data_IF_856208923240
#
_entry.id   IF_856208923240
#
_cell.length_a   1.000
_cell.length_b   1.000
_cell.length_c   1.000
_cell.angle_alpha   90.00
_cell.angle_beta   90.00
_cell.angle_gamma   90.00
#
_symmetry.space_group_name_H-M   'P 1'
#
loop_
_entity.id
_entity.type
_entity.pdbx_description
1 polymer ?
#
# COMPACT_ATOMS: atom_id res chain seq x y z
N UNK A 1 0.83 -3.34 -6.22
CA UNK A 1 0.46 -2.25 -5.49
C UNK A 1 1.41 -1.30 -6.56
N UNK A 2 -0.04 0.23 -6.71
CA UNK A 2 0.39 0.80 -7.32
C UNK A 2 2.08 1.83 -7.04
N UNK A 3 3.00 2.32 -7.65
CA UNK A 3 4.02 2.79 -7.66
C UNK A 3 3.93 4.51 -7.29
N UNK A 4 2.68 4.97 -7.63
CA UNK A 4 2.63 6.78 -7.67
C UNK A 4 2.62 7.12 -6.25
N UNK A 5 2.50 5.94 -4.82
CA UNK A 5 2.62 6.52 -3.38
C UNK A 5 4.24 6.56 -3.38
N UNK A 6 4.59 5.90 -3.64
CA UNK A 6 6.65 5.78 -3.53
C UNK A 6 7.06 7.17 -4.36
N UNK A 7 6.24 7.43 -5.64
CA UNK A 7 7.04 8.57 -6.11
C UNK A 7 7.93 9.48 -5.69
N UNK A 8 7.83 10.38 -4.16
CA UNK A 8 8.73 11.20 -3.92
C UNK A 8 9.72 10.12 -3.27
N UNK A 9 9.76 8.84 -2.63
CA UNK A 9 10.77 7.90 -2.48
C UNK A 9 11.71 7.79 -3.74
N UNK A 10 11.62 8.05 -4.54
CA UNK A 10 11.91 7.19 -5.86
C UNK A 10 12.91 8.68 -6.34
N UNK A 11 12.32 10.03 -6.13
CA UNK A 11 13.58 10.53 -6.47
C UNK A 11 14.07 11.02 -4.87
N UNK A 12 14.36 10.88 -3.97
CA UNK A 12 14.94 11.40 -2.82
C UNK A 12 16.05 11.17 -3.02
N UNK A 13 17.16 11.67 -2.51
CA UNK A 13 18.67 11.66 -2.19
C UNK A 13 18.33 11.07 -0.50
N UNK A 14 19.29 9.72 -0.13
CA UNK A 14 19.03 9.23 1.08
C UNK A 14 20.82 9.55 1.56
N UNK A 15 20.99 9.12 3.06
CA UNK A 15 20.49 8.17 3.39
C UNK A 15 19.06 7.79 3.85
N UNK A 16 18.62 6.79 4.38
CA UNK A 16 16.87 6.37 4.72
C UNK A 16 17.14 5.46 6.04
N UNK A 17 16.32 5.84 6.78
CA UNK A 17 15.89 4.83 7.76
C UNK A 17 14.29 4.39 7.42
N UNK A 18 14.19 2.81 7.75
CA UNK A 18 13.11 1.85 6.93
C UNK A 18 12.91 1.27 8.45
N UNK A 19 11.34 1.60 9.04
CA UNK A 19 10.65 1.16 10.22
C UNK A 19 9.51 0.21 10.12
N UNK A 20 9.16 -0.74 10.77
CA UNK A 20 8.80 -1.87 10.38
C UNK A 20 8.30 -3.00 11.74
N UNK A 21 6.92 -2.51 11.98
CA UNK A 21 6.59 -3.20 13.39
C UNK A 21 5.42 -2.95 13.51
N UNK A 22 5.10 -4.04 14.97
CA UNK A 22 3.23 -4.33 14.86
C UNK A 22 2.36 -3.23 15.88
N UNK A 23 1.88 -2.64 14.99
CA UNK A 23 0.79 -1.61 15.80
C UNK A 23 -0.46 -1.75 15.77
N UNK A 24 -0.86 -3.12 16.79
CA UNK A 24 -1.85 -3.91 16.57
C UNK A 24 -2.49 -3.33 17.76
N UNK A 25 -4.04 -2.78 17.82
CA UNK A 25 -4.62 -2.18 18.47
C UNK A 25 -5.90 -2.85 19.48
N UNK A 26 -5.60 -4.70 19.48
CA UNK A 26 -7.20 -5.12 19.87
C UNK A 26 -7.09 -5.28 21.15
N UNK A 27 -6.00 -4.66 22.45
CA UNK A 27 -6.05 -4.87 23.56
C UNK A 27 -6.51 -3.90 24.85
N UNK A 28 -7.08 -4.01 25.50
CA UNK A 28 -7.67 -2.84 27.01
C UNK A 28 -5.81 -2.03 26.83
N UNK A 29 -5.11 -2.61 26.76
CA UNK A 29 -3.14 -2.21 27.03
C UNK A 29 -2.71 -2.12 25.76
N UNK A 30 -3.31 -1.45 25.04
CA UNK A 30 -2.64 -1.00 23.89
C UNK A 30 -1.43 0.20 23.77
N UNK A 31 -2.04 0.57 24.70
CA UNK A 31 -0.81 2.06 24.79
C UNK A 31 0.41 1.85 25.53
N UNK A 32 0.35 0.54 26.56
CA UNK A 32 1.69 0.31 27.30
C UNK A 32 2.39 -0.45 26.36
N UNK A 33 1.27 -1.30 25.31
CA UNK A 33 2.32 -2.45 24.14
C UNK A 33 3.15 -1.69 23.06
N UNK A 34 2.40 -0.62 22.89
CA UNK A 34 2.79 0.59 21.48
C UNK A 34 4.47 1.13 22.68
N UNK A 35 4.15 1.48 23.76
CA UNK A 35 5.10 2.07 24.62
C UNK A 35 6.32 1.01 24.28
N UNK A 36 6.08 -0.39 24.44
CA UNK A 36 7.42 -1.24 24.72
C UNK A 36 8.10 -1.62 23.63
N UNK A 37 7.42 -1.70 22.53
CA UNK A 37 7.21 -1.37 20.80
C UNK A 37 8.17 -0.45 20.31
N UNK A 38 7.72 1.10 20.39
CA UNK A 38 9.02 2.12 20.17
C UNK A 38 9.82 1.83 21.08
N UNK A 39 9.81 1.51 22.26
CA UNK A 39 11.15 1.37 23.48
C UNK A 39 12.21 0.44 22.49
N UNK A 40 11.79 -1.06 21.81
CA UNK A 40 12.56 -1.84 21.03
C UNK A 40 12.56 -0.97 19.54
N UNK A 41 11.69 -0.23 18.84
CA UNK A 41 12.25 0.61 17.69
C UNK A 41 13.75 1.53 18.07
N UNK A 42 13.21 2.14 19.10
CA UNK A 42 14.76 3.16 19.53
C UNK A 42 16.31 2.38 19.49
N UNK A 43 15.63 1.25 20.43
CA UNK A 43 16.91 0.22 20.81
C UNK A 43 17.29 -0.36 19.69
N UNK A 44 16.60 -0.39 18.47
CA UNK A 44 17.26 -0.93 16.79
C UNK A 44 17.75 0.55 16.17
N UNK A 45 17.36 1.61 16.40
CA UNK A 45 17.67 3.05 15.84
C UNK A 45 19.22 3.44 16.44
N UNK A 46 19.27 3.19 17.73
CA UNK A 46 20.60 3.64 18.39
C UNK A 46 21.45 2.56 17.87
N UNK A 47 21.44 1.54 17.67
CA UNK A 47 22.50 0.64 17.45
C UNK A 47 23.34 0.83 16.29
N UNK A 48 21.99 1.59 14.99
CA UNK A 48 22.33 1.99 13.65
C UNK A 48 22.75 2.98 13.64
N UNK A 49 23.09 3.79 14.83
CA UNK A 49 23.61 5.09 14.84
C UNK A 49 22.77 6.07 14.49
N UNK A 50 21.57 5.98 14.22
CA UNK A 50 20.53 7.09 13.96
C UNK A 50 20.74 8.26 15.26
N UNK A 51 20.06 9.30 15.08
CA UNK A 51 20.53 10.16 15.96
C UNK A 51 19.18 10.66 16.99
N UNK A 52 19.45 11.05 17.99
CA UNK A 52 18.35 11.20 18.91
C UNK A 52 17.14 12.19 18.14
N UNK A 53 17.28 13.44 17.85
CA UNK A 53 16.02 14.21 16.81
C UNK A 53 15.52 13.27 16.16
N UNK A 54 15.98 12.45 15.37
CA UNK A 54 15.67 11.33 14.22
C UNK A 54 14.63 10.62 14.48
N UNK A 55 15.39 10.03 15.89
CA UNK A 55 13.86 8.43 16.89
C UNK A 55 12.75 9.35 17.24
N UNK A 56 13.31 10.79 17.93
CA UNK A 56 12.33 11.76 18.36
C UNK A 56 11.06 11.42 17.39
N UNK A 57 11.12 12.40 16.37
CA UNK A 57 10.68 12.67 15.26
C UNK A 57 9.87 11.32 14.79
N UNK A 58 9.94 10.64 14.50
CA UNK A 58 9.93 8.84 14.50
C UNK A 58 8.73 8.45 15.09
N UNK A 59 9.18 8.69 16.34
CA UNK A 59 8.17 8.40 17.57
C UNK A 59 7.13 8.98 17.74
N UNK A 60 6.89 10.67 17.76
CA UNK A 60 5.88 11.79 17.72
C UNK A 60 5.07 11.14 16.81
N UNK A 61 5.32 11.16 15.11
CA UNK A 61 4.98 10.40 14.34
C UNK A 61 3.73 9.18 14.51
N UNK A 62 4.52 8.38 15.07
CA UNK A 62 3.49 7.05 15.55
C UNK A 62 2.57 7.04 16.66
N UNK A 63 3.20 8.34 17.73
CA UNK A 63 2.19 8.71 19.11
C UNK A 63 1.21 9.19 17.90
N UNK A 64 1.57 10.48 17.32
CA UNK A 64 0.46 11.58 16.81
C UNK A 64 -1.21 10.81 15.85
N UNK A 65 -0.46 9.42 15.18
CA UNK A 65 -1.32 9.20 14.55
C UNK A 65 -2.61 8.29 15.30
N UNK A 66 -3.79 7.83 15.05
CA UNK A 66 -4.90 7.11 14.93
C UNK A 66 -4.35 5.71 14.45
N UNK A 67 -4.12 4.33 14.93
CA UNK A 67 -4.20 2.87 14.54
C UNK A 67 -5.44 2.69 14.51
N UNK A 68 -5.98 2.30 13.09
CA UNK A 68 -7.01 1.18 13.50
C UNK A 68 -7.27 0.03 14.45
N UNK A 69 -8.47 0.39 15.00
CA UNK A 69 -8.48 -1.24 15.84
C UNK A 69 -8.46 -2.77 15.44
N UNK A 70 -7.42 -3.20 16.02
CA UNK A 70 -7.30 -4.62 15.55
C UNK A 70 -6.07 -5.04 15.38
N UNK A 71 -5.45 -5.80 14.42
CA UNK A 71 -4.29 -6.15 14.26
C UNK A 71 -3.73 -5.27 13.01
N UNK A 72 -2.46 -5.03 13.02
CA UNK A 72 -2.52 -4.41 12.17
C UNK A 72 -0.37 -4.02 12.66
N UNK A 73 0.03 -3.23 11.24
CA UNK A 73 1.29 -2.80 11.55
C UNK A 73 1.51 -1.69 10.59
N UNK A 74 2.95 -1.22 11.28
CA UNK A 74 3.48 0.54 10.78
C UNK A 74 4.36 0.01 9.89
N UNK A 75 4.20 1.22 8.88
CA UNK A 75 5.95 1.80 8.00
C UNK A 75 5.96 2.56 8.54
N UNK A 76 7.41 3.21 8.79
CA UNK A 76 7.76 4.62 8.72
C UNK A 76 8.80 4.21 8.05
N UNK A 77 9.05 5.55 6.75
CA UNK A 77 10.47 5.66 6.40
C UNK A 77 10.79 6.94 6.45
N UNK A 78 11.92 7.41 6.92
CA UNK A 78 12.26 8.45 6.92
C UNK A 78 13.73 8.74 6.29
N UNK A 79 13.55 10.12 5.29
CA UNK A 79 15.36 10.53 4.75
C UNK A 79 15.74 11.09 5.80
N UNK A 80 17.46 10.30 6.29
CA UNK A 80 18.46 11.22 6.83
C UNK A 80 19.16 12.21 6.52
N UNK A 81 18.77 13.96 6.82
CA UNK A 81 19.56 14.65 6.24
C UNK A 81 20.07 15.45 7.41
N UNK A 82 21.05 14.79 8.33
CA UNK A 82 21.76 15.40 9.23
C UNK A 82 20.50 16.07 10.18
N UNK A 83 20.64 17.43 10.43
CA UNK A 83 19.89 18.16 11.20
C UNK A 83 18.49 18.48 10.43
N UNK A 84 18.13 18.10 9.45
CA UNK A 84 16.41 18.08 8.85
C UNK A 84 15.78 16.86 8.12
N UNK A 85 16.21 16.00 9.33
CA UNK A 85 15.34 14.56 8.56
C UNK A 85 13.78 14.85 8.52
N UNK A 86 13.45 14.15 7.62
CA UNK A 86 11.97 13.70 7.02
C UNK A 86 11.21 13.04 6.87
N UNK A 87 10.05 12.73 7.78
CA UNK A 87 9.18 11.26 7.21
C UNK A 87 9.10 11.71 5.63
N UNK A 88 9.15 10.79 5.19
CA UNK A 88 8.48 10.49 3.37
C UNK A 88 7.64 9.30 3.54
N UNK A 89 7.15 8.34 4.36
CA UNK A 89 6.01 7.70 4.27
C UNK A 89 6.22 7.17 5.78
N UNK A 90 4.30 6.98 5.83
CA UNK A 90 4.54 6.84 7.20
C UNK A 90 2.95 6.46 7.03
N UNK A 91 2.75 4.50 7.20
CA UNK A 91 1.10 4.09 6.61
C UNK A 91 1.21 3.22 7.67
N UNK A 92 -0.12 2.85 7.73
CA UNK A 92 -0.46 1.69 8.84
C UNK A 92 -0.92 0.31 6.99
N UNK A 93 -0.07 -0.78 8.17
CA UNK A 93 -0.07 -1.85 7.25
C UNK A 93 -1.20 -2.80 7.67
N UNK A 94 -1.91 -3.34 6.40
CA UNK A 94 -2.83 -4.55 6.98
C UNK A 94 -2.57 -5.67 7.46
N UNK A 95 -1.36 -5.92 7.27
CA UNK A 95 -0.65 -7.25 8.61
C UNK A 95 0.20 -6.86 9.33
N UNK A 96 0.73 -6.96 10.09
CA UNK A 96 1.26 -7.01 11.38
C UNK A 96 2.82 -7.78 11.12
N UNK A 97 3.92 -7.10 11.18
CA UNK A 97 5.37 -7.82 10.09
C UNK A 97 5.55 -8.65 11.48
N UNK A 98 6.43 -10.19 11.82
CA UNK A 98 6.81 -10.81 12.57
C UNK A 98 7.46 -10.36 13.77
N UNK A 99 8.31 -9.54 13.48
CA UNK A 99 9.27 -8.94 13.96
C UNK A 99 9.54 -7.16 13.46
N UNK A 100 9.97 -6.38 15.23
CA UNK A 100 10.56 -5.48 14.57
C UNK A 100 11.76 -5.26 13.09
N UNK A 101 11.53 -4.77 12.08
CA UNK A 101 12.34 -4.08 11.49
C UNK A 101 13.14 -2.76 11.50
N UNK A 102 14.22 -2.74 11.36
CA UNK A 102 14.80 -1.63 11.24
C UNK A 102 15.99 -1.56 10.09
N UNK A 103 16.25 -0.80 9.17
CA UNK A 103 16.82 -0.66 8.18
C UNK A 103 17.38 0.59 7.91
N UNK A 104 19.50 1.10 8.45
CA UNK A 104 19.55 2.11 7.72
C UNK A 104 20.11 2.13 6.59
N UNK A 105 19.90 2.68 5.26
CA UNK A 105 20.29 2.82 3.75
C UNK A 105 20.76 3.44 3.18
N UNK A 106 21.10 3.31 2.28
CA UNK A 106 21.30 4.55 0.97
C UNK A 106 19.96 4.86 -0.11
N UNK A 107 19.20 3.31 -0.05
CA UNK A 107 17.86 4.19 -0.48
C UNK A 107 16.41 2.98 0.83
N UNK A 108 15.11 3.40 0.14
CA UNK A 108 14.63 3.13 1.09
C UNK A 108 14.06 1.64 1.05
N UNK A 109 13.61 0.84 1.92
CA UNK A 109 13.73 -0.44 2.03
C UNK A 109 11.94 -0.70 1.57
N UNK A 110 11.27 -1.16 0.21
CA UNK A 110 9.99 -0.42 -0.22
C UNK A 110 9.52 -2.64 0.67
N UNK A 111 10.20 -3.96 0.62
CA UNK A 111 9.41 -4.37 0.47
C UNK A 111 8.24 -5.41 1.68
N UNK A 112 8.71 -4.96 2.68
CA UNK A 112 7.43 -4.89 3.75
C UNK A 112 6.14 -3.90 3.49
N UNK A 113 6.43 -2.96 2.90
CA UNK A 113 5.24 -2.20 2.52
C UNK A 113 4.50 -2.81 1.58
N UNK A 114 5.35 -3.27 0.49
CA UNK A 114 4.68 -4.22 -0.85
C UNK A 114 3.92 -5.56 0.33
N UNK A 115 4.56 -5.88 1.02
CA UNK A 115 4.02 -7.34 1.59
C UNK A 115 2.68 -7.35 2.32
N UNK A 116 3.14 -6.51 3.45
CA UNK A 116 1.99 -6.20 4.58
C UNK A 116 1.26 -5.09 4.07
N UNK A 117 1.34 -4.19 3.33
CA UNK A 117 0.36 -2.73 3.16
C UNK A 117 -0.56 -3.19 2.17
N UNK A 118 -1.28 -2.26 2.13
CA UNK A 118 -2.29 -1.82 0.89
C UNK A 118 -1.87 -2.34 -0.59
N UNK A 119 -2.72 -2.88 -0.98
CA UNK A 119 -2.50 -2.47 -2.87
C UNK A 119 -3.34 -1.28 -3.43
N UNK A 120 -3.85 -0.91 -2.77
CA UNK A 120 -4.38 0.59 -3.35
C UNK A 120 -4.49 1.50 -2.45
N UNK A 121 -3.94 2.54 -2.98
CA UNK A 121 -3.65 4.00 -1.86
C UNK A 121 -5.86 4.51 -1.43
N UNK A 122 -6.36 4.37 -2.19
CA UNK A 122 -7.69 5.20 -1.76
C UNK A 122 -8.84 3.87 -1.71
N UNK A 123 -9.83 4.35 -1.09
CA UNK A 123 -10.88 3.14 -0.38
C UNK A 123 -12.17 4.32 -0.17
N UNK A 124 -13.21 3.90 0.11
CA UNK A 124 -14.46 4.79 0.90
C UNK A 124 -15.05 4.18 1.77
N UNK A 125 -15.23 4.54 2.76
CA UNK A 125 -16.02 3.81 3.96
C UNK A 125 -17.68 4.32 4.38
N UNK A 126 -18.93 4.10 3.98
CA UNK A 126 -19.70 5.03 4.07
C UNK A 126 -20.55 3.63 4.99
N UNK A 127 -21.05 4.80 6.26
CA UNK A 127 -22.30 3.86 7.41
C UNK A 127 -23.12 5.00 6.74
N UNK A 128 -24.18 4.29 6.56
CA UNK A 128 -25.70 4.25 6.09
C UNK A 128 -26.45 3.98 7.67
N UNK A 129 -27.59 4.91 7.14
CA UNK A 129 -28.84 4.82 7.92
C UNK A 129 -29.90 5.16 6.98
N UNK A 130 -31.05 5.40 7.88
CA UNK A 130 -32.50 5.56 6.51
C UNK A 130 -32.30 7.44 6.84
N UNK A 131 -31.34 7.65 7.64
CA UNK A 131 -31.27 10.14 7.58
C UNK A 131 -30.48 10.12 6.63
N UNK A 132 -29.05 9.36 6.07
CA UNK A 132 -28.53 9.76 5.78
C UNK A 132 -26.92 9.16 5.70
N UNK A 133 -25.72 9.44 5.35
CA UNK A 133 -24.40 8.51 5.71
C UNK A 133 -23.24 9.78 6.10
N UNK A 134 -22.60 8.82 7.26
CA UNK A 134 -21.11 9.28 7.19
C UNK A 134 -20.08 8.93 5.85
N UNK A 135 -19.65 9.47 5.08
CA UNK A 135 -18.76 8.84 3.98
C UNK A 135 -17.22 9.26 4.18
N UNK A 136 -16.77 8.39 4.76
CA UNK A 136 -14.89 8.52 4.62
C UNK A 136 -13.99 8.66 4.03
N UNK A 137 -13.31 9.61 3.05
CA UNK A 137 -12.07 8.68 2.03
C UNK A 137 -10.93 8.72 2.77
N UNK A 138 -10.61 7.32 2.35
CA UNK A 138 -8.68 6.80 2.98
C UNK A 138 -7.92 7.18 1.76
N UNK A 139 -6.93 7.90 1.66
CA UNK A 139 -6.19 8.00 0.97
C UNK A 139 -5.31 9.34 0.94
N UNK A 140 -3.92 9.54 1.00
CA UNK A 140 -2.98 10.38 1.43
C UNK A 140 -3.98 11.71 2.27
N UNK A 141 -4.79 11.07 3.64
CA UNK A 141 -5.25 11.76 4.43
C UNK A 141 -6.48 11.17 4.85
N UNK A 142 -7.30 11.84 5.62
CA UNK A 142 -8.45 10.78 5.79
C UNK A 142 -9.25 11.89 5.72
N UNK A 143 -10.21 12.08 5.35
CA UNK A 143 -11.65 12.90 5.33
C UNK A 143 -13.04 12.24 5.24
N UNK A 144 -13.62 12.77 6.27
CA UNK A 144 -14.89 12.63 6.55
C UNK A 144 -15.59 13.44 6.08
N UNK A 145 -16.81 13.29 5.36
CA UNK A 145 -18.23 14.05 5.36
C UNK A 145 -19.37 13.14 5.63
N UNK A 146 -20.11 13.87 5.92
CA UNK A 146 -21.34 13.94 6.65
C UNK A 146 -22.79 14.23 5.47
N UNK A 147 -23.27 12.96 4.80
CA UNK A 147 -24.63 13.58 4.18
C UNK A 147 -26.33 13.71 5.38
N UNK A 148 -26.16 14.36 5.84
CA UNK A 148 -27.69 14.51 6.61
C UNK A 148 -29.01 15.34 5.55
N UNK A 149 -29.70 14.42 6.25
CA UNK A 149 -31.21 14.97 5.53
C UNK A 149 -31.90 15.16 6.95
N UNK A 150 -32.88 16.51 6.70
CA UNK A 150 -33.79 16.03 7.80
C UNK A 150 -35.13 14.76 7.88
N UNK A 151 -35.50 14.55 8.63
CA UNK A 151 -36.36 12.65 8.73
C UNK A 151 -37.65 13.91 8.54
N UNK A 152 -38.35 12.87 7.44
CA UNK A 152 -39.46 13.81 6.96
C UNK A 152 -40.43 13.49 7.92
N UNK A 153 -41.70 14.69 8.04
CA UNK A 153 -42.17 14.36 9.18
C UNK A 153 -43.64 13.97 8.34
N UNK A 154 -44.94 13.13 8.79
CA UNK A 154 -45.76 13.19 7.73
C UNK A 154 -46.31 12.10 7.21
N UNK A 155 -47.05 11.60 6.64
CA UNK A 155 -47.82 10.35 6.58
C UNK A 155 -46.77 9.20 6.17
N UNK A 156 -47.32 7.63 6.17
CA UNK A 156 -46.29 6.97 5.70
C UNK A 156 -44.98 7.18 4.40
N UNK A 157 -45.87 7.37 3.56
CA UNK A 157 -45.60 7.44 2.14
C UNK A 157 -44.67 8.76 1.70
N UNK A 158 -44.82 9.63 2.52
CA UNK A 158 -43.90 10.79 2.30
C UNK A 158 -42.56 10.40 2.97
N UNK A 159 -42.75 9.86 4.13
CA UNK A 159 -41.40 9.23 4.76
C UNK A 159 -40.44 8.13 3.83
N UNK A 160 -41.12 7.91 3.28
CA UNK A 160 -40.79 6.37 2.13
C UNK A 160 -39.77 7.44 0.83
N UNK A 161 -40.71 8.41 0.47
CA UNK A 161 -39.99 9.12 -0.29
C UNK A 161 -38.88 9.87 -0.11
N UNK A 162 -39.19 10.47 1.25
CA UNK A 162 -37.81 11.10 1.59
C UNK A 162 -36.85 10.10 1.75
N UNK A 163 -37.05 8.77 2.28
CA UNK A 163 -36.02 8.22 2.48
C UNK A 163 -35.17 7.43 1.22
N UNK A 164 -36.07 7.72 0.12
CA UNK A 164 -35.91 7.22 -1.17
C UNK A 164 -34.54 7.95 -1.75
N UNK A 165 -35.28 9.42 -1.69
CA UNK A 165 -34.32 10.68 -2.13
C UNK A 165 -33.23 10.38 -1.35
N UNK A 166 -33.35 10.57 -0.14
CA UNK A 166 -31.94 10.67 0.62
C UNK A 166 -30.88 9.28 0.17
N UNK A 167 -31.21 8.48 0.24
CA UNK A 167 -30.38 7.15 -0.68
C UNK A 167 -29.93 7.48 -1.86
N UNK A 168 -30.85 8.51 -2.93
CA UNK A 168 -30.42 8.44 -4.38
C UNK A 168 -29.25 9.62 -4.06
N UNK A 169 -29.41 10.55 -2.84
CA UNK A 169 -28.38 11.83 -2.83
C UNK A 169 -27.00 11.27 -1.96
N UNK A 170 -27.19 9.94 -0.98
CA UNK A 170 -26.21 9.00 -0.78
C UNK A 170 -25.37 8.44 -1.89
N UNK A 171 -25.75 7.44 -2.57
CA UNK A 171 -25.52 7.29 -3.66
C UNK A 171 -24.75 8.08 -4.87
N UNK A 172 -25.05 9.71 -5.31
CA UNK A 172 -24.65 10.50 -5.83
C UNK A 172 -23.47 11.09 -5.30
N UNK A 173 -23.48 11.28 -3.81
CA UNK A 173 -22.39 11.80 -3.31
C UNK A 173 -21.18 10.68 -3.17
N UNK A 174 -21.36 9.00 -2.82
CA UNK A 174 -20.31 8.54 -2.89
C UNK A 174 -19.52 8.20 -4.49
N UNK A 175 -20.35 8.22 -5.40
CA UNK A 175 -20.30 7.96 -6.99
C UNK A 175 -19.14 9.62 -7.40
N UNK A 176 -19.29 10.26 -6.62
CA UNK A 176 -18.65 12.12 -6.91
C UNK A 176 -17.32 11.75 -6.23
N UNK A 177 -17.64 10.84 -5.26
CA UNK A 177 -15.80 10.73 -4.04
C UNK A 177 -15.07 9.98 -4.90
N UNK A 178 -15.91 8.80 -4.94
CA UNK A 178 -15.20 7.25 -6.28
C UNK A 178 -14.73 8.10 -7.20
N UNK A 179 -14.71 9.03 -8.05
CA UNK A 179 -14.34 9.81 -9.24
C UNK A 179 -13.43 10.63 -9.36
N UNK A 180 -13.52 11.26 -7.69
CA UNK A 180 -12.99 12.69 -7.52
C UNK A 180 -11.30 11.80 -7.12
N UNK A 181 -11.51 10.96 -6.15
CA UNK A 181 -10.36 10.37 -5.41
C UNK A 181 -9.91 9.07 -6.10
N UNK A 182 -10.26 8.55 -6.78
CA UNK A 182 -9.67 7.06 -7.63
C UNK A 182 -9.70 6.21 -6.94
N UNK A 183 -11.21 6.35 -6.19
CA UNK A 183 -10.74 5.27 -4.65
C UNK A 183 -11.32 3.71 -5.48
N UNK A 184 -11.09 2.68 -5.30
CA UNK A 184 -11.09 1.22 -5.73
C UNK A 184 -11.91 0.11 -5.40
N UNK A 185 -11.96 0.50 -4.21
CA UNK A 185 -13.34 -0.04 -2.69
C UNK A 185 -13.66 1.04 -2.22
N UNK A 186 -15.19 0.80 -2.29
CA UNK A 186 -16.17 1.13 -1.16
C UNK A 186 -16.53 0.13 -0.36
N UNK A 187 -16.15 0.61 0.90
CA UNK A 187 -17.09 -0.64 2.20
C UNK A 187 -18.17 0.37 2.60
N UNK A 188 -19.26 -0.52 2.48
CA UNK A 188 -21.09 0.05 2.53
C UNK A 188 -21.17 -0.63 4.70
N UNK A 189 -21.38 0.43 5.50
CA UNK A 189 -21.75 -0.53 6.87
C UNK A 189 -23.09 0.02 7.14
N UNK A 190 -23.98 -0.11 7.83
CA UNK A 190 -24.94 0.12 8.08
C UNK A 190 -26.61 -0.68 8.16
N UNK A 191 -27.59 0.14 8.46
CA UNK A 191 -28.85 -0.79 8.34
C UNK A 191 -28.64 -1.56 7.17
N UNK A 192 -29.60 -3.28 7.76
CA UNK A 192 -29.33 -4.31 6.03
C UNK A 192 -30.67 -3.13 5.28
N UNK A 193 -31.71 -2.72 5.41
CA UNK A 193 -32.54 -1.77 4.64
C UNK A 193 -31.84 -1.06 3.52
N UNK A 194 -30.87 -0.07 4.50
CA UNK A 194 -30.51 1.19 3.96
C UNK A 194 -29.21 0.48 3.00
N UNK A 195 -28.62 -0.06 3.30
CA UNK A 195 -27.32 -0.60 2.30
C UNK A 195 -27.92 -1.21 1.28
N UNK A 196 -29.07 -2.32 1.65
CA UNK A 196 -29.47 -2.61 0.08
C UNK A 196 -30.28 -2.07 -0.99
N UNK A 197 -30.55 -0.53 -0.18
CA UNK A 197 -31.33 0.14 -1.51
C UNK A 197 -30.55 0.91 -1.63
N UNK A 198 -29.09 1.41 -1.12
CA UNK A 198 -27.51 2.05 -1.33
C UNK A 198 -27.16 1.54 -2.37
N UNK A 199 -26.92 0.05 -2.92
CA UNK A 199 -26.47 -0.80 -4.01
C UNK A 199 -27.21 -0.59 -4.69
N UNK A 200 -28.45 -0.63 -4.59
CA UNK A 200 -29.67 -0.93 -5.67
C UNK A 200 -29.29 0.54 -6.67
N UNK A 201 -29.03 1.69 -5.90
CA UNK A 201 -29.03 3.15 -6.20
C UNK A 201 -27.82 3.23 -7.11
N UNK A 202 -26.44 2.81 -6.88
CA UNK A 202 -25.69 3.47 -7.03
C UNK A 202 -25.06 2.60 -8.91
N UNK A 203 -24.33 3.10 -9.45
CA UNK A 203 -24.24 3.00 -10.97
C UNK A 203 -23.10 1.80 -11.01
N UNK A 204 -23.94 0.83 -12.16
CA UNK A 204 -22.69 -0.23 -12.30
C UNK A 204 -21.29 0.09 -11.97
N UNK A 205 -20.82 0.32 -12.41
CA UNK A 205 -19.24 0.96 -12.38
C UNK A 205 -18.36 0.97 -10.39
N UNK A 206 -19.64 1.75 -10.00
CA UNK A 206 -19.35 1.67 -8.23
C UNK A 206 -19.81 0.25 -7.60
N UNK A 207 -21.18 0.06 -7.98
CA UNK A 207 -21.21 -1.19 -7.41
C UNK A 207 -20.38 -2.36 -7.33
N UNK A 208 -19.98 -2.48 -8.45
CA UNK A 208 -18.40 -3.50 -8.65
C UNK A 208 -17.17 -3.13 -7.78
N UNK A 209 -16.80 -1.73 -7.26
CA UNK A 209 -15.94 -1.50 -6.41
C UNK A 209 -16.80 -2.05 -4.91
N UNK A 210 -17.89 -2.03 -4.51
CA UNK A 210 -18.93 -2.09 -3.54
C UNK A 210 -18.57 -3.27 -2.45
N UNK A 211 -18.27 -3.14 -1.41
CA UNK A 211 -18.36 -4.19 -0.78
C UNK A 211 -19.72 -3.95 0.75
N UNK A 212 -20.25 -4.71 0.77
CA UNK A 212 -20.89 -5.04 1.81
C UNK A 212 -20.65 -5.58 3.05
N UNK A 213 -20.46 -4.31 4.31
CA UNK A 213 -20.16 -5.18 5.51
C UNK A 213 -21.24 -5.21 6.46
N UNK A 214 -21.23 -6.57 7.14
CA UNK A 214 -22.08 -7.03 8.26
C UNK A 214 -22.43 -6.20 9.04
N UNK A 215 -21.13 -6.01 10.23
CA UNK A 215 -21.31 -4.59 10.92
C UNK A 215 -21.27 -3.49 10.50
N UNK A 216 -21.12 -3.02 11.81
CA UNK A 216 -21.29 -1.19 11.53
C UNK A 216 -22.91 -0.67 11.39
N UNK A 217 -22.35 0.90 11.56
CA UNK A 217 -23.73 1.80 11.66
C UNK A 217 -22.90 2.93 12.28
N UNK A 218 -23.76 4.10 12.14
CA UNK A 218 -23.66 5.33 12.34
C UNK A 218 -24.09 5.55 13.94
N UNK A 219 -24.98 4.70 14.70
CA UNK A 219 -25.05 4.73 16.11
C UNK A 219 -23.68 4.51 17.02
N UNK A 220 -23.79 4.76 18.24
CA UNK A 220 -22.69 4.62 19.28
C UNK A 220 -23.13 2.85 19.71
N UNK A 221 -21.87 2.31 19.86
CA UNK A 221 -22.31 0.98 19.64
C UNK A 221 -21.88 -0.36 18.80
N UNK A 222 -21.79 0.00 17.74
CA UNK A 222 -20.96 -0.66 16.50
C UNK A 222 -19.40 -1.33 17.00
N UNK A 223 -19.53 -2.57 16.84
CA UNK A 223 -18.31 -3.27 17.18
C UNK A 223 -17.34 -2.67 15.64
N UNK A 224 -16.73 -1.88 16.03
CA UNK A 224 -15.93 -1.41 15.43
C UNK A 224 -14.66 -2.63 14.95
N UNK A 225 -14.36 -3.51 15.60
CA UNK A 225 -13.14 -4.11 15.25
C UNK A 225 -13.53 -5.34 14.42
N UNK A 226 -14.87 -5.66 14.41
CA UNK A 226 -15.74 -6.47 13.39
C UNK A 226 -15.75 -5.64 11.94
N UNK A 227 -15.82 -4.80 11.96
CA UNK A 227 -15.45 -3.74 10.58
C UNK A 227 -14.37 -3.93 9.73
N UNK A 228 -13.60 -3.81 11.07
CA UNK A 228 -12.24 -3.84 10.34
C UNK A 228 -11.62 -5.22 10.18
N UNK A 229 -12.15 -6.13 10.56
CA UNK A 229 -11.61 -7.60 10.55
C UNK A 229 -12.39 -7.70 9.07
N UNK A 230 -13.76 -7.68 8.68
CA UNK A 230 -14.23 -7.60 7.26
C UNK A 230 -13.66 -6.88 5.97
N UNK A 231 -13.07 -5.62 6.48
CA UNK A 231 -12.36 -4.76 5.41
C UNK A 231 -11.07 -5.08 5.53
N UNK A 232 -10.24 -6.01 6.57
CA UNK A 232 -8.81 -6.79 6.27
C UNK A 232 -8.97 -8.30 5.27
N UNK A 233 -9.95 -8.69 5.93
CA UNK A 233 -9.93 -9.44 4.86
C UNK A 233 -10.86 -9.74 3.31
N UNK A 234 -11.12 -8.33 3.00
CA UNK A 234 -11.24 -8.20 1.59
C UNK A 234 -10.12 -7.89 1.07
N UNK A 235 -9.55 -6.29 1.43
CA UNK A 235 -7.89 -6.66 1.40
C UNK A 235 -7.33 -7.67 1.01
N UNK A 236 -7.42 -8.30 1.93
CA UNK A 236 -6.10 -9.84 1.76
C UNK A 236 -7.07 -10.43 0.35
N UNK A 237 -8.11 -10.73 0.41
CA UNK A 237 -8.43 -11.73 -0.58
C UNK A 237 -8.22 -10.95 -2.00
N UNK A 238 -8.34 -9.62 -2.15
CA UNK A 238 -8.26 -8.95 -3.58
C UNK A 238 -6.30 -8.86 -4.10
N UNK A 239 -5.66 -8.74 -2.29
CA UNK A 239 -4.34 -9.09 -2.86
C UNK A 239 -3.98 -10.46 -3.40
N UNK A 240 -4.83 -11.33 -2.47
CA UNK A 240 -4.55 -13.00 -3.36
C UNK A 240 -4.56 -12.95 -4.81
N UNK A 241 -5.84 -12.63 -5.26
CA UNK A 241 -6.12 -12.24 -6.57
C UNK A 241 -5.16 -11.32 -7.53
N UNK A 242 -4.49 -10.30 -7.20
CA UNK A 242 -4.01 -9.83 -7.80
C UNK A 242 -1.73 -10.42 -7.64
N UNK A 243 -1.84 -11.59 -7.10
CA UNK A 243 -1.09 -12.02 -7.39
C UNK A 243 -0.52 -13.45 -7.89
N UNK A 244 -1.55 -14.25 -7.80
CA UNK A 244 -2.23 -14.63 -8.30
C UNK A 244 -2.52 -14.67 -10.10
N UNK A 245 -3.18 -13.68 -10.39
CA UNK A 245 -2.94 -13.22 -11.38
C UNK A 245 -1.54 -13.04 -12.63
N UNK A 246 -0.75 -12.18 -11.37
CA UNK A 246 0.62 -11.77 -11.51
C UNK A 246 1.45 -13.35 -12.32
N UNK A 247 0.99 -14.13 -11.29
CA UNK A 247 1.65 -15.48 -11.42
C UNK A 247 1.23 -16.04 -12.79
N UNK A 248 0.17 -15.94 -12.65
CA UNK A 248 -0.44 -16.59 -14.19
C UNK A 248 -0.08 -15.90 -15.03
N UNK A 249 -0.01 -14.49 -15.30
CA UNK A 249 0.84 -13.88 -16.69
C UNK A 249 2.05 -14.45 -16.20
N UNK A 250 3.40 -14.07 -15.21
CA UNK A 250 4.53 -13.96 -15.39
C UNK A 250 4.58 -15.60 -16.13
N UNK A 251 4.06 -16.69 -16.14
CA UNK A 251 4.26 -18.03 -15.72
C UNK A 251 3.91 -18.52 -17.17
N UNK A 252 3.23 -18.07 -18.10
CA UNK A 252 1.90 -17.81 -19.64
C UNK A 252 3.33 -16.90 -20.54
N UNK A 253 4.10 -15.41 -19.54
CA UNK A 253 5.27 -14.80 -20.12
C UNK A 253 6.49 -15.41 -20.58
N UNK A 254 6.93 -16.49 -19.78
CA UNK A 254 8.58 -16.94 -19.88
C UNK A 254 8.45 -17.70 -21.25
N UNK A 255 7.33 -18.61 -21.89
CA UNK A 255 7.77 -19.00 -22.97
C UNK A 255 7.54 -18.09 -24.55
N UNK A 256 7.22 -17.01 -23.87
CA UNK A 256 6.72 -15.94 -24.87
C UNK A 256 7.58 -14.55 -24.98
N UNK A 257 8.43 -14.20 -24.36
CA UNK A 257 9.20 -13.21 -24.15
C UNK A 257 8.57 -12.07 -22.96
N UNK A 258 7.55 -12.36 -22.90
CA UNK A 258 6.88 -11.55 -21.86
C UNK A 258 6.81 -11.64 -20.50
N UNK A 259 7.96 -12.44 -19.75
CA UNK A 259 8.36 -12.98 -18.26
C UNK A 259 10.00 -13.01 -18.59
N UNK A 260 10.19 -11.83 -17.77
CA UNK A 260 12.09 -12.76 -17.07
C UNK A 260 12.17 -12.79 -16.26
N UNK A 261 13.51 -13.31 -15.54
CA UNK A 261 13.88 -13.70 -14.04
C UNK A 261 15.28 -13.82 -14.02
N UNK A 262 15.58 -13.50 -12.96
CA UNK A 262 17.10 -13.60 -12.62
C UNK A 262 17.41 -11.82 -12.66
N UNK A 263 18.33 -11.92 -11.72
CA UNK A 263 18.92 -10.36 -11.96
C UNK A 263 19.52 -9.72 -13.08
N UNK A 264 20.03 -10.12 -13.99
CA UNK A 264 20.58 -9.89 -15.35
C UNK A 264 19.35 -9.05 -15.77
N UNK A 265 18.72 -9.85 -16.38
CA UNK A 265 17.81 -9.82 -17.35
C UNK A 265 16.20 -9.23 -16.56
N UNK A 266 16.28 -8.96 -15.27
CA UNK A 266 15.13 -8.03 -14.87
C UNK A 266 15.91 -6.53 -14.34
N UNK A 267 17.40 -6.55 -14.42
CA UNK A 267 17.76 -5.32 -14.30
C UNK A 267 17.84 -4.30 -15.55
N UNK A 268 17.91 -5.51 -16.69
CA UNK A 268 17.99 -5.39 -18.22
C UNK A 268 16.43 -4.49 -18.49
N UNK A 269 15.80 -5.36 -18.13
CA UNK A 269 14.24 -4.83 -18.55
C UNK A 269 14.02 -3.62 -17.85
N UNK A 270 14.23 -3.93 -16.57
CA UNK A 270 14.07 -2.58 -15.40
C UNK A 270 14.69 -1.05 -16.29
N UNK A 271 16.11 -0.81 -16.79
CA UNK A 271 17.05 -0.04 -17.04
C UNK A 271 15.63 0.27 -18.81
N UNK A 272 15.50 -0.46 -19.43
CA UNK A 272 14.59 -0.09 -20.75
C UNK A 272 13.17 0.34 -20.28
N UNK A 273 13.03 0.48 -19.43
CA UNK A 273 11.66 0.55 -18.57
C UNK A 273 10.03 -0.33 -19.21
N UNK A 274 10.67 -1.65 -19.82
CA UNK A 274 9.97 -2.84 -20.19
C UNK A 274 8.99 -3.22 -19.03
N UNK A 275 9.45 -3.13 -17.55
CA UNK A 275 8.83 -3.99 -16.62
C UNK A 275 7.56 -3.16 -16.54
N UNK A 276 6.47 -4.30 -16.56
CA UNK A 276 4.83 -4.09 -16.27
C UNK A 276 5.10 -4.33 -14.71
N UNK A 277 4.91 -5.47 -13.98
CA UNK A 277 5.21 -5.77 -13.15
C UNK A 277 6.45 -6.25 -12.39
N UNK A 278 7.29 -5.93 -11.18
CA UNK A 278 8.15 -6.46 -10.91
C UNK A 278 7.59 -7.43 -9.23
N UNK A 279 8.07 -8.63 -9.66
CA UNK A 279 7.62 -9.75 -8.48
C UNK A 279 9.27 -9.75 -7.40
N UNK A 280 8.94 -9.74 -6.20
CA UNK A 280 9.80 -10.13 -5.70
C UNK A 280 9.87 -10.49 -4.72
N UNK A 281 10.41 -11.67 -5.00
CA UNK A 281 10.49 -12.91 -3.35
C UNK A 281 11.79 -12.61 -2.50
N UNK A 282 12.55 -14.16 -2.45
CA UNK A 282 13.65 -14.11 -1.62
C UNK A 282 15.01 -13.95 -2.45
N UNK A 283 15.37 -12.56 -2.66
CA UNK A 283 16.11 -11.84 -3.24
C UNK A 283 17.85 -12.10 -2.18
N UNK A 284 17.43 -12.42 -0.91
CA UNK A 284 18.59 -12.64 0.03
C UNK A 284 19.79 -11.40 -0.03
N UNK A 285 20.67 -11.88 0.32
CA UNK A 285 22.05 -10.53 0.15
C UNK A 285 22.68 -10.37 -1.17
N UNK A 286 21.96 -10.70 -2.11
CA UNK A 286 22.04 -9.94 -3.44
C UNK A 286 21.83 -8.04 -3.61
N UNK A 287 23.04 -7.85 -4.46
CA UNK A 287 23.73 -6.66 -4.68
C UNK A 287 23.81 -6.54 -6.17
N UNK A 288 23.40 -5.36 -6.63
CA UNK A 288 23.98 -4.23 -7.92
C UNK A 288 24.36 -3.19 -7.54
N UNK A 289 25.00 -3.06 -8.76
CA UNK A 289 26.04 -1.93 -8.76
C UNK A 289 25.44 -0.87 -9.65
N UNK A 290 25.27 0.62 -9.34
CA UNK A 290 25.19 1.95 -9.73
C UNK A 290 25.83 2.78 -10.14
N UNK A 291 25.47 3.64 -10.80
CA UNK A 291 26.25 4.77 -11.46
C UNK A 291 25.63 5.84 -9.96
N UNK A 292 26.11 7.22 -9.81
CA UNK A 292 25.81 7.90 -8.92
C UNK A 292 23.91 8.27 -8.99
N UNK A 293 23.78 8.42 -10.11
CA UNK A 293 22.15 8.79 -9.76
C UNK A 293 21.34 7.84 -10.33
N UNK A 294 21.68 6.46 -10.14
CA UNK A 294 21.02 5.76 -10.41
C UNK A 294 20.24 5.12 -11.83
N UNK A 295 20.72 6.23 -12.66
CA UNK A 295 20.33 6.10 -14.03
C UNK A 295 20.48 4.49 -14.95
N UNK A 296 22.31 4.08 -14.43
CA UNK A 296 22.33 3.09 -14.68
C UNK A 296 22.57 2.48 -13.59
N UNK A 297 21.74 0.91 -13.79
CA UNK A 297 21.89 -0.36 -12.51
C UNK A 297 22.11 -1.25 -13.11
N UNK A 298 23.25 -2.25 -13.02
CA UNK A 298 23.49 -3.44 -13.12
C UNK A 298 23.99 -4.59 -12.63
N UNK A 299 24.04 -5.97 -12.70
CA UNK A 299 24.37 -6.60 -11.59
C UNK A 299 25.68 -7.10 -11.52
N UNK A 300 26.88 -6.43 -12.02
CA UNK A 300 28.11 -6.21 -12.04
C UNK A 300 28.84 -4.98 -12.37
N UNK A 301 29.60 -4.48 -11.84
CA UNK A 301 30.74 -3.36 -12.42
C UNK A 301 31.23 -3.49 -13.46
N UNK A 302 31.34 -4.76 -14.17
CA UNK A 302 31.73 -5.14 -15.50
C UNK A 302 30.40 -4.42 -16.55
N UNK A 303 29.71 -5.50 -16.68
CA UNK A 303 27.98 -5.13 -17.24
C UNK A 303 27.93 -3.63 -16.86
N UNK A 304 27.87 -3.14 -15.82
CA UNK A 304 27.90 -1.43 -15.87
C UNK A 304 28.73 -0.13 -16.71
N UNK A 305 30.00 -1.36 -16.77
CA UNK A 305 31.33 -0.68 -17.03
C UNK A 305 30.64 -0.59 -18.66
N UNK A 306 30.32 -1.78 -19.40
CA UNK A 306 29.84 -2.12 -20.50
C UNK A 306 28.44 -1.19 -20.72
N UNK A 307 27.93 -0.45 -20.15
CA UNK A 307 26.90 0.26 -20.64
C UNK A 307 27.35 1.81 -20.07
N UNK A 308 28.49 2.05 -20.52
CA UNK A 308 29.07 3.31 -20.32
C UNK A 308 28.69 4.03 -18.64
N UNK A 309 28.34 3.18 -17.83
CA UNK A 309 28.28 3.86 -16.29
C UNK A 309 29.48 3.84 -15.81
N UNK A 310 29.86 4.24 -14.56
CA UNK A 310 30.66 4.40 -13.81
C UNK A 310 30.25 3.81 -12.95
N UNK A 311 31.05 2.88 -12.43
CA UNK A 311 30.56 1.56 -10.83
C UNK A 311 30.72 2.46 -10.01
N UNK A 312 30.20 3.34 -9.02
CA UNK A 312 30.18 4.11 -7.93
C UNK A 312 29.82 3.41 -6.30
N UNK A 313 28.77 2.82 -6.46
CA UNK A 313 27.86 2.13 -5.67
C UNK A 313 27.38 0.87 -5.80
N UNK A 314 27.70 -0.02 -4.84
CA UNK A 314 26.89 -1.53 -4.19
C UNK A 314 25.97 -1.31 -3.65
N UNK A 315 24.70 -1.50 -4.49
CA UNK A 315 23.46 -1.49 -3.60
C UNK A 315 22.88 -2.97 -3.12
N UNK A 316 22.21 -2.66 -2.51
CA UNK A 316 21.01 -3.96 -2.19
C UNK A 316 20.16 -4.29 -2.97
N UNK A 317 20.29 -5.64 -3.63
CA UNK A 317 19.04 -5.76 -4.72
C UNK A 317 17.85 -5.73 -4.51
N UNK A 318 17.46 -5.87 -3.16
CA UNK A 318 16.09 -5.84 -2.66
C UNK A 318 15.03 -4.49 -1.89
N UNK A 319 17.13 -3.30 -2.05
CA UNK A 319 15.92 -1.94 -2.11
C UNK A 319 16.54 -0.94 -3.43
N UNK A 320 17.47 -1.50 -4.64
CA UNK A 320 17.58 -0.75 -5.55
C UNK A 320 16.44 -1.14 -6.85
N UNK A 321 16.25 -2.61 -6.69
CA UNK A 321 15.07 -3.28 -7.50
C UNK A 321 14.25 -2.43 -7.68
N UNK A 322 13.31 -2.68 -6.38
CA UNK A 322 11.92 -2.28 -6.34
C UNK A 322 11.89 -0.39 -6.52
N UNK A 323 12.91 0.25 -6.17
CA UNK A 323 12.85 1.35 -6.35
C UNK A 323 13.06 2.25 -8.03
N UNK A 324 13.69 1.57 -8.43
CA UNK A 324 13.66 1.48 -9.57
C UNK A 324 12.12 1.30 -10.30
N UNK A 325 12.07 -0.07 -10.03
CA UNK A 325 10.43 -0.54 -10.71
C UNK A 325 9.30 0.88 -10.39
N UNK A 326 9.25 1.05 -9.03
CA UNK A 326 8.86 2.88 -9.11
C UNK A 326 8.85 3.89 -9.67
N UNK A 327 10.06 4.29 -9.84
CA UNK A 327 10.64 5.48 -10.84
C UNK A 327 10.29 5.55 -12.07
N UNK A 328 10.41 3.88 -12.71
CA UNK A 328 9.41 3.28 -14.28
C UNK A 328 8.24 2.98 -13.94
N UNK A 329 7.58 3.54 -12.83
CA UNK A 329 5.68 3.15 -13.01
C UNK A 329 5.67 1.62 -12.60
N UNK A 330 5.98 0.83 -12.60
CA UNK A 330 6.18 -0.41 -12.65
C UNK A 330 4.93 -1.13 -11.32
N UNK A 331 4.56 -1.43 -11.18
CA UNK A 331 3.65 -2.10 -9.89
C UNK A 331 4.60 -3.32 -10.05
N UNK A 332 4.12 -3.31 -8.17
CA UNK A 332 5.09 -3.80 -7.19
C UNK A 332 4.47 -4.98 -6.69
N UNK A 333 4.99 -5.97 -6.66
CA UNK A 333 4.26 -7.60 -5.86
C UNK A 333 5.29 -8.08 -4.97
N UNK A 334 5.23 -8.63 -3.66
CA UNK A 334 5.86 -9.76 -3.56
C UNK A 334 5.11 -11.15 -3.80
N UNK A 335 5.87 -11.86 -4.12
CA UNK A 335 5.72 -13.75 -4.61
C UNK A 335 5.17 -14.52 -3.56
N UNK A 336 4.22 -14.62 -4.44
CA UNK A 336 3.51 -15.92 -2.87
C UNK A 336 3.79 -17.36 -2.76
N UNK A 337 3.57 -18.25 -2.27
CA UNK A 337 3.94 -19.52 -1.94
C UNK A 337 4.29 -20.41 -3.38
N UNK A 338 3.39 -20.13 -4.31
CA UNK A 338 3.95 -20.64 -5.54
C UNK A 338 4.81 -20.46 -6.47
N UNK A 339 5.29 -19.20 -6.47
CA UNK A 339 6.75 -18.34 -7.10
C UNK A 339 7.48 -17.91 -7.14
N UNK A 340 8.47 -18.87 -7.49
CA UNK A 340 9.89 -18.93 -7.08
C UNK A 340 10.76 -18.24 -8.56
N UNK A 341 11.04 -17.30 -8.44
CA UNK A 341 11.59 -16.56 -9.78
C UNK A 341 13.53 -16.87 -9.47
N UNK A 342 13.87 -16.99 -10.54
CA UNK A 342 15.22 -16.91 -10.41
C UNK A 342 16.16 -15.86 -9.49
N UNK A 343 17.06 -16.35 -8.63
CA UNK A 343 17.24 -15.51 -8.10
C UNK A 343 16.60 -14.56 -6.90
N UNK A 344 15.01 -15.37 -6.82
CA UNK A 344 13.83 -14.37 -5.78
C UNK A 344 13.70 -13.07 -6.57
N UNK A 345 13.83 -12.84 -8.24
CA UNK A 345 13.36 -11.69 -8.54
C UNK A 345 12.76 -12.36 -9.72
N UNK A 346 11.81 -11.64 -10.74
CA UNK A 346 11.20 -12.14 -11.80
C UNK A 346 10.35 -10.37 -12.70
N UNK A 347 10.01 -10.45 -13.56
CA UNK A 347 9.34 -9.38 -13.91
C UNK A 347 8.01 -9.79 -15.32
N UNK A 348 7.05 -9.22 -15.20
CA UNK A 348 5.71 -9.35 -16.36
C UNK A 348 6.53 -8.07 -17.61
N UNK A 349 6.64 -8.45 -18.61
CA UNK A 349 6.71 -7.02 -19.09
C UNK A 349 5.91 -6.56 -20.08
N UNK A 350 5.41 -5.30 -20.47
CA UNK A 350 5.01 -4.31 -21.15
C UNK A 350 4.48 -4.71 -22.64
N UNK A 351 6.02 -5.38 -23.22
CA UNK A 351 5.62 -5.42 -24.48
C UNK A 351 7.05 -7.09 -24.60
N UNK A 352 7.29 -7.84 -25.53
CA UNK A 352 7.99 -8.74 -25.47
C UNK A 352 9.74 -8.11 -25.68
N UNK A 353 10.91 -8.54 -25.43
CA UNK A 353 12.17 -8.53 -26.04
C UNK A 353 12.02 -8.69 -27.11
N UNK A 354 12.15 -7.82 -28.00
CA UNK A 354 13.05 -8.18 -29.40
C UNK A 354 14.34 -8.87 -29.43
N UNK A 355 14.27 -10.22 -29.31
CA UNK A 355 15.23 -11.14 -29.55
C UNK A 355 16.41 -10.17 -30.55
N UNK A 356 17.37 -9.15 -30.47
CA UNK A 356 18.10 -9.15 -31.32
C UNK A 356 18.71 -10.76 -31.69
N UNK A 357 18.43 -10.90 -32.53
CA UNK A 357 19.09 -12.16 -33.67
C UNK A 357 19.82 -11.39 -34.26
N UNK A 358 21.17 -11.75 -33.83
CA UNK A 358 22.57 -11.06 -34.52
C UNK A 358 23.52 -12.13 -34.32
#
# INVERSE_FOLDING_TARGET
MESNRFHRLAHAVGPFVSVYFDDSHDTGDAAAQLDARLRDVRKHLEQQSVDSTTIEMIEQAVRASHPPVGHSGRAVIARLDGTQSEIMLDEHLLRSPTSTLVRVSELPYLVPVVEHGMLHTGYLTAAVDNTGADITVHGGGSRTESVEETPAHGSPRRVQESIRKNIRDVADRITHLVDESGAQIVFVTGEVKARAELMAALPERVTEKAVELRGGGRTAGTDVAEVHQEMSEEFHRRRIAVVEDAAARFAAGRGTGLAVEGLNDVTAALRDGAVETLIIGEVGDATVVADFDLALVAPSADALSALGGAPIRVLRADEALPLLAVATGAKLICAGEGLHPADGIGAVLRYAEMSSAG
#
